data_IF_579749615641
#
_entry.id   IF_579749615641
#
_cell.length_a   1.000
_cell.length_b   1.000
_cell.length_c   1.000
_cell.angle_alpha   90.00
_cell.angle_beta   90.00
_cell.angle_gamma   90.00
#
_symmetry.space_group_name_H-M   'P 1'
#
loop_
_entity.id
_entity.type
_entity.pdbx_description
1 polymer ?
#
# COMPACT_ATOMS: atom_id res chain seq x y z
N UNK A 1 41.97 0.67 -7.61
CA UNK A 1 40.79 1.22 -7.64
C UNK A 1 40.08 1.91 -8.95
N UNK A 2 40.98 2.59 -9.80
CA UNK A 2 40.78 3.14 -10.52
C UNK A 2 40.32 2.45 -12.18
N UNK A 3 41.09 1.32 -12.39
CA UNK A 3 40.63 0.23 -13.79
C UNK A 3 38.84 -0.34 -13.47
N UNK A 4 38.95 -0.64 -12.59
CA UNK A 4 37.64 -1.15 -12.41
C UNK A 4 36.59 -0.24 -12.65
N UNK A 5 36.97 1.21 -11.93
CA UNK A 5 35.85 2.06 -12.23
C UNK A 5 35.83 2.34 -13.79
N UNK A 6 36.83 2.39 -14.40
CA UNK A 6 36.60 3.08 -15.66
C UNK A 6 36.09 2.01 -16.75
N UNK A 7 36.31 0.34 -16.52
CA UNK A 7 35.73 -0.57 -16.81
C UNK A 7 34.30 -0.43 -16.48
N UNK A 8 34.05 -0.79 -15.46
CA UNK A 8 32.23 0.09 -15.43
C UNK A 8 31.66 1.09 -15.93
N UNK A 9 32.65 1.81 -16.29
CA UNK A 9 31.80 3.54 -16.62
C UNK A 9 31.79 3.33 -18.27
N UNK A 10 32.96 2.62 -19.02
CA UNK A 10 33.24 2.34 -20.34
C UNK A 10 32.09 0.88 -20.83
N UNK A 11 31.54 0.14 -19.77
CA UNK A 11 30.41 -0.67 -19.79
C UNK A 11 29.21 -0.37 -19.90
N UNK A 12 29.04 0.95 -18.92
CA UNK A 12 28.07 1.78 -19.07
C UNK A 12 28.13 2.56 -20.42
N UNK A 13 28.69 3.36 -21.08
CA UNK A 13 28.87 3.90 -21.62
C UNK A 13 28.92 3.12 -22.87
N UNK A 14 28.75 1.79 -23.31
CA UNK A 14 28.70 1.12 -24.52
C UNK A 14 27.13 0.45 -24.49
N UNK A 15 26.91 0.45 -23.64
CA UNK A 15 25.50 -0.01 -23.14
C UNK A 15 24.64 0.69 -23.25
N UNK A 16 24.44 2.11 -22.79
CA UNK A 16 23.53 3.41 -23.42
C UNK A 16 23.93 3.58 -24.80
N UNK A 17 24.48 3.41 -25.62
CA UNK A 17 25.05 2.94 -27.00
C UNK A 17 24.02 1.69 -28.07
N UNK A 18 23.67 0.92 -26.78
CA UNK A 18 23.34 -0.29 -27.79
C UNK A 18 21.57 -0.79 -27.61
N UNK A 19 21.35 -0.06 -26.79
CA UNK A 19 19.61 -0.18 -26.40
C UNK A 19 19.16 0.86 -25.94
N UNK A 20 18.78 2.27 -27.20
CA UNK A 20 18.43 3.55 -27.08
C UNK A 20 16.60 3.22 -26.86
N UNK A 21 16.10 1.71 -26.55
CA UNK A 21 14.41 1.92 -26.98
C UNK A 21 13.86 1.84 -25.53
N UNK A 22 13.74 3.49 -25.56
CA UNK A 22 12.36 3.41 -24.09
C UNK A 22 11.07 3.12 -24.38
N UNK A 23 10.85 2.56 -25.90
CA UNK A 23 9.61 2.19 -26.33
C UNK A 23 9.38 0.88 -25.89
N UNK A 24 10.50 0.31 -26.09
CA UNK A 24 10.52 -1.50 -24.77
C UNK A 24 10.34 -1.62 -23.63
N UNK A 25 10.55 -0.45 -22.89
CA UNK A 25 10.40 -0.26 -21.76
C UNK A 25 8.74 0.17 -20.94
N UNK A 26 8.57 0.86 -22.22
CA UNK A 26 6.76 1.54 -21.70
C UNK A 26 6.27 0.13 -22.33
N UNK A 27 6.08 -0.64 -23.40
CA UNK A 27 5.47 -2.20 -23.80
C UNK A 27 5.65 -2.73 -22.33
N UNK A 28 6.77 -2.98 -21.93
CA UNK A 28 6.39 -3.59 -20.18
C UNK A 28 5.60 -2.45 -19.30
N UNK A 29 6.18 -1.72 -18.67
CA UNK A 29 5.36 -0.94 -17.98
C UNK A 29 3.61 -0.99 -18.05
N UNK A 30 3.46 -0.45 -19.07
CA UNK A 30 2.19 -0.14 -19.20
C UNK A 30 0.93 -0.98 -18.90
N UNK A 31 1.24 -2.02 -19.59
CA UNK A 31 0.38 -3.73 -19.18
C UNK A 31 -0.16 -3.46 -17.99
N UNK A 32 0.76 -3.30 -16.73
CA UNK A 32 1.11 -3.75 -15.73
C UNK A 32 0.89 -2.31 -14.76
N UNK A 33 0.99 -1.36 -15.13
CA UNK A 33 0.64 -0.17 -14.16
C UNK A 33 -0.91 0.13 -14.88
N UNK A 34 -1.47 0.19 -15.52
CA UNK A 34 -3.02 0.82 -16.20
C UNK A 34 -3.42 -0.03 -15.37
N UNK A 35 -3.59 -1.71 -15.26
CA UNK A 35 -4.63 -2.20 -14.33
C UNK A 35 -4.52 -1.87 -12.68
N UNK A 36 -3.40 -1.66 -12.20
CA UNK A 36 -2.88 -1.19 -10.87
C UNK A 36 -3.80 -0.37 -10.65
N UNK A 37 -3.39 0.87 -11.35
CA UNK A 37 -3.78 2.23 -11.37
C UNK A 37 -5.38 2.71 -10.96
N UNK A 38 -6.18 2.00 -11.62
CA UNK A 38 -7.41 1.79 -11.81
C UNK A 38 -7.53 0.73 -10.89
N UNK A 39 -7.14 -0.59 -10.16
CA UNK A 39 -7.29 -1.04 -9.21
C UNK A 39 -7.11 0.14 -7.66
N UNK A 40 -6.13 0.86 -8.04
CA UNK A 40 -6.24 1.44 -6.67
C UNK A 40 -6.87 2.90 -6.66
N UNK A 41 -7.14 3.20 -7.50
CA UNK A 41 -8.44 4.12 -7.93
C UNK A 41 -9.99 3.64 -7.35
N UNK A 42 -9.94 2.51 -7.76
CA UNK A 42 -11.43 2.17 -7.12
C UNK A 42 -11.26 1.57 -6.12
N UNK A 43 -9.96 1.32 -5.23
CA UNK A 43 -10.20 1.21 -3.76
C UNK A 43 -10.24 2.47 -2.95
N UNK A 44 -9.83 3.36 -3.43
CA UNK A 44 -10.08 4.81 -2.93
C UNK A 44 -11.17 5.54 -3.12
N UNK A 45 -11.90 5.16 -4.66
CA UNK A 45 -13.56 5.80 -4.23
C UNK A 45 -14.49 4.96 -3.44
N UNK A 46 -14.25 3.31 -3.29
CA UNK A 46 -14.93 2.81 -2.17
C UNK A 46 -14.98 3.07 -1.06
N UNK A 47 -13.44 3.40 -0.75
CA UNK A 47 -13.46 4.31 0.64
C UNK A 47 -14.71 5.14 1.02
N UNK A 48 -14.38 5.97 -0.03
CA UNK A 48 -15.36 7.34 0.26
C UNK A 48 -16.85 7.25 0.12
N UNK A 49 -17.40 6.08 -1.08
CA UNK A 49 -18.68 5.36 -1.03
C UNK A 49 -19.20 5.08 0.32
N UNK A 50 -18.15 4.39 0.95
CA UNK A 50 -18.34 3.55 2.30
C UNK A 50 -18.69 4.18 3.32
N UNK A 51 -17.42 5.18 3.42
CA UNK A 51 -17.47 6.28 4.17
C UNK A 51 -19.26 6.94 4.12
N UNK A 52 -19.42 7.43 3.16
CA UNK A 52 -20.30 7.82 2.86
C UNK A 52 -22.30 6.93 2.98
N UNK A 53 -21.93 6.39 2.83
CA UNK A 53 -23.49 5.32 3.26
C UNK A 53 -23.09 5.04 4.79
N UNK A 54 -22.50 5.10 5.53
CA UNK A 54 -22.61 4.68 7.00
C UNK A 54 -22.71 6.24 7.60
N UNK A 55 -22.33 7.32 6.59
CA UNK A 55 -22.73 8.79 8.02
C UNK A 55 -23.97 9.44 7.80
N UNK A 56 -24.90 8.53 6.85
CA UNK A 56 -26.41 8.98 6.76
C UNK A 56 -27.16 8.11 7.90
N UNK A 57 -26.33 7.09 8.45
CA UNK A 57 -27.04 6.09 9.54
C UNK A 57 -26.55 6.98 10.94
N UNK A 58 -25.77 7.36 11.03
CA UNK A 58 -25.83 8.20 12.73
C UNK A 58 -24.46 8.88 12.60
N UNK A 59 -23.90 10.07 13.82
CA UNK A 59 -22.71 10.36 14.39
C UNK A 59 -21.83 8.86 15.02
N UNK A 60 -22.80 8.20 15.82
CA UNK A 60 -22.14 6.70 16.81
C UNK A 60 -21.32 6.10 15.94
N UNK A 61 -22.29 5.26 14.71
CA UNK A 61 -21.75 4.95 13.88
C UNK A 61 -20.67 5.19 12.94
N UNK A 62 -20.87 6.46 12.54
CA UNK A 62 -19.58 6.70 11.83
C UNK A 62 -18.39 6.82 12.75
N UNK A 63 -18.41 7.31 14.10
CA UNK A 63 -17.31 6.88 14.81
C UNK A 63 -17.39 5.99 15.18
N UNK A 64 -17.88 4.78 15.28
CA UNK A 64 -17.87 3.41 15.69
C UNK A 64 -16.90 2.76 13.88
N UNK A 65 -16.94 3.07 13.31
CA UNK A 65 -16.44 2.32 12.01
C UNK A 65 -15.04 3.02 12.06
N UNK A 66 -14.81 4.48 12.43
CA UNK A 66 -13.36 5.09 12.07
C UNK A 66 -12.67 4.53 13.12
N UNK A 67 -12.91 4.12 14.12
CA UNK A 67 -12.09 3.20 15.94
C UNK A 67 -12.20 1.65 14.98
N UNK A 68 -13.03 0.92 14.72
CA UNK A 68 -12.59 -0.20 14.41
C UNK A 68 -11.81 -0.37 12.92
N UNK A 69 -11.76 0.94 12.17
CA UNK A 69 -10.58 0.69 11.07
C UNK A 69 -9.44 1.08 10.90
N UNK A 70 -9.17 1.79 12.03
CA UNK A 70 -8.07 2.25 12.83
C UNK A 70 -7.14 0.60 13.10
N UNK A 71 -7.83 -0.41 13.61
CA UNK A 71 -7.28 -1.66 13.84
C UNK A 71 -7.35 -2.33 12.71
N UNK A 72 -8.08 -2.22 11.63
CA UNK A 72 -8.54 -3.28 10.76
C UNK A 72 -7.30 -2.79 9.46
N UNK A 73 -6.86 -1.33 9.58
CA UNK A 73 -5.48 -0.60 8.95
C UNK A 73 -3.99 -1.36 9.62
N UNK A 74 -4.12 -1.66 10.24
CA UNK A 74 -2.75 -1.74 10.97
C UNK A 74 -2.79 -3.58 10.35
N UNK A 75 -3.51 -4.50 10.61
CA UNK A 75 -3.80 -5.76 10.19
C UNK A 75 -3.90 -6.09 8.54
N UNK A 76 -4.06 -5.03 7.79
CA UNK A 76 -4.43 -4.92 6.41
C UNK A 76 -2.96 -4.65 5.90
N UNK A 77 -2.13 -3.72 6.79
CA UNK A 77 -0.74 -3.54 6.28
C UNK A 77 -0.04 -4.82 6.41
N UNK A 78 0.11 -5.45 7.66
CA UNK A 78 0.52 -6.76 7.65
C UNK A 78 -0.13 -7.59 6.47
N UNK A 79 -1.22 -7.53 6.32
CA UNK A 79 -1.68 -8.55 5.24
C UNK A 79 -0.96 -8.67 4.07
N UNK A 80 -1.10 -7.09 3.30
CA UNK A 80 -0.18 -6.44 1.92
C UNK A 80 1.10 -7.05 2.05
N UNK A 81 1.83 -6.81 2.93
CA UNK A 81 3.23 -6.44 2.97
C UNK A 81 3.85 -8.09 3.01
N UNK A 82 2.97 -9.18 3.41
CA UNK A 82 2.82 -10.58 3.04
C UNK A 82 3.03 -10.72 1.29
N UNK A 83 1.80 -10.03 0.87
CA UNK A 83 1.13 -9.96 0.09
C UNK A 83 2.29 -9.66 -1.18
N UNK A 84 2.55 -8.36 -0.87
CA UNK A 84 4.11 -8.07 -1.73
C UNK A 84 5.43 -9.49 -1.56
N UNK A 85 5.66 -9.73 -0.63
CA UNK A 85 6.88 -10.67 -0.44
C UNK A 85 6.26 -12.15 -1.30
N UNK A 86 5.04 -12.14 -1.29
CA UNK A 86 4.30 -13.59 -2.13
C UNK A 86 4.75 -13.06 -3.63
N UNK A 87 4.31 -11.93 -3.99
CA UNK A 87 4.30 -11.40 -5.53
C UNK A 87 6.12 -11.72 -5.93
N UNK A 88 7.07 -10.87 -5.27
CA UNK A 88 8.23 -10.91 -5.28
C UNK A 88 8.81 -12.53 -5.93
N UNK A 89 8.56 -13.38 -4.77
CA UNK A 89 9.04 -14.70 -4.79
C UNK A 89 8.16 -15.18 -5.97
N UNK A 90 7.28 -15.48 -6.40
CA UNK A 90 6.69 -15.48 -7.54
C UNK A 90 7.17 -15.07 -8.66
N UNK A 91 6.66 -13.53 -8.91
CA UNK A 91 7.65 -13.09 -9.87
C UNK A 91 9.30 -13.23 -10.55
N UNK A 92 10.04 -13.87 -9.46
CA UNK A 92 11.59 -14.08 -9.32
C UNK A 92 11.32 -15.59 -9.52
N UNK A 93 10.68 -16.46 -8.75
CA UNK A 93 10.49 -18.14 -9.75
C UNK A 93 10.01 -17.91 -11.05
N UNK A 94 9.07 -17.08 -11.26
CA UNK A 94 8.99 -17.18 -12.75
C UNK A 94 9.74 -17.25 -13.61
N UNK A 95 10.61 -15.98 -13.43
CA UNK A 95 11.73 -15.34 -14.07
C UNK A 95 12.98 -16.53 -14.67
N UNK A 96 12.74 -17.54 -13.26
CA UNK A 96 13.73 -19.12 -13.79
C UNK A 96 13.32 -19.93 -13.66
N UNK A 97 12.23 -19.55 -14.25
CA UNK A 97 11.31 -20.77 -15.24
C UNK A 97 10.89 -21.56 -14.51
N UNK A 98 11.08 -21.57 -13.20
CA UNK A 98 10.46 -22.41 -12.44
C UNK A 98 9.34 -22.18 -11.98
N UNK A 99 7.86 -22.31 -12.93
CA UNK A 99 6.82 -22.49 -12.29
C UNK A 99 6.30 -23.70 -10.68
N UNK A 100 6.66 -24.48 -10.70
CA UNK A 100 6.92 -25.24 -9.49
C UNK A 100 6.68 -24.82 -8.68
N UNK A 101 7.92 -23.75 -7.91
CA UNK A 101 8.30 -22.82 -6.94
C UNK A 101 7.33 -21.94 -6.96
N UNK A 102 7.20 -20.99 -7.87
CA UNK A 102 6.11 -20.42 -8.10
C UNK A 102 4.81 -20.67 -7.32
N UNK A 103 4.07 -21.51 -7.82
CA UNK A 103 2.61 -22.05 -7.53
C UNK A 103 3.04 -22.21 -6.33
N UNK A 104 4.38 -23.67 -5.70
CA UNK A 104 4.06 -23.42 -4.64
C UNK A 104 4.35 -22.30 -3.18
N UNK A 105 5.36 -21.07 -3.57
CA UNK A 105 5.27 -20.04 -2.91
C UNK A 105 3.52 -19.67 -2.80
N UNK A 106 3.06 -19.03 -3.87
CA UNK A 106 1.65 -18.74 -3.42
C UNK A 106 0.78 -20.00 -2.79
N UNK A 107 0.87 -21.30 -3.04
CA UNK A 107 -0.35 -21.95 -2.15
C UNK A 107 -0.33 -21.74 -1.00
N UNK A 108 1.36 -21.61 -0.22
CA UNK A 108 2.01 -22.08 1.06
C UNK A 108 1.37 -20.35 1.86
N UNK A 109 1.91 -19.22 1.07
CA UNK A 109 1.31 -17.95 1.51
C UNK A 109 0.32 -17.76 1.67
N UNK A 110 -0.83 -18.26 0.56
CA UNK A 110 -2.42 -18.44 0.68
C UNK A 110 -2.74 -18.89 2.27
N UNK A 111 -2.23 -20.64 2.23
CA UNK A 111 -2.33 -21.48 3.33
C UNK A 111 -1.88 -20.72 5.27
N UNK A 112 -0.78 -20.43 4.95
CA UNK A 112 -0.23 -19.33 6.00
C UNK A 112 -1.21 -17.99 6.22
N UNK A 113 -1.66 -17.25 5.92
CA UNK A 113 -1.98 -15.91 6.22
C UNK A 113 -3.34 -16.34 6.49
N UNK A 114 -4.13 -17.59 6.11
CA UNK A 114 -5.79 -18.18 6.22
C UNK A 114 -5.29 -18.08 7.71
N UNK A 115 -4.05 -19.66 7.91
CA UNK A 115 -4.55 -20.19 9.30
C UNK A 115 -3.76 -18.75 10.37
N UNK A 116 -3.39 -17.82 9.59
CA UNK A 116 -2.87 -16.60 10.66
C UNK A 116 -4.29 -15.42 10.81
N UNK A 117 -4.75 -15.66 9.95
CA UNK A 117 -6.28 -14.82 9.78
C UNK A 117 -7.63 -15.18 10.50
N UNK A 118 -7.35 -16.26 11.18
CA UNK A 118 -8.46 -17.26 11.71
C UNK A 118 -7.64 -16.89 13.34
N UNK A 119 -6.58 -17.17 13.52
CA UNK A 119 -6.38 -17.18 14.67
C UNK A 119 -6.38 -15.76 15.33
N UNK A 120 -6.28 -14.56 14.45
CA UNK A 120 -6.54 -13.27 14.49
C UNK A 120 -7.88 -13.29 14.51
N UNK A 121 -8.96 -13.54 13.96
CA UNK A 121 -10.48 -13.71 14.37
C UNK A 121 -10.30 -14.48 15.68
N UNK A 122 -10.49 -15.23 16.40
CA UNK A 122 -10.07 -16.10 17.59
C UNK A 122 -9.67 -15.04 18.37
N UNK A 123 -8.36 -14.58 18.49
CA UNK A 123 -7.88 -13.61 18.92
C UNK A 123 -8.55 -12.34 19.59
N UNK A 124 -9.19 -11.77 18.25
CA UNK A 124 -10.15 -10.64 18.49
C UNK A 124 -11.63 -10.89 18.85
N UNK A 125 -11.80 -12.12 18.75
CA UNK A 125 -13.85 -12.22 19.47
C UNK A 125 -13.24 -12.60 21.02
N UNK A 126 -12.15 -13.31 21.34
CA UNK A 126 -11.41 -13.44 22.80
C UNK A 126 -11.28 -12.38 23.40
N UNK A 127 -10.36 -11.31 22.89
CA UNK A 127 -10.01 -9.88 23.55
C UNK A 127 -10.61 -8.37 22.62
N UNK A 128 -11.28 -8.93 21.92
CA UNK A 128 -11.77 -7.68 20.85
C UNK A 128 -12.49 -6.24 21.78
N UNK A 129 -13.03 -6.86 23.12
CA UNK A 129 -13.54 -5.45 24.38
C UNK A 129 -12.72 -4.52 24.84
N UNK A 130 -11.48 -5.34 25.05
CA UNK A 130 -9.38 -4.95 25.20
C UNK A 130 -8.80 -4.09 24.07
N UNK A 131 -9.38 -4.45 23.23
CA UNK A 131 -8.76 -3.68 22.54
C UNK A 131 -9.98 -2.43 21.93
N UNK A 132 -10.77 -2.54 21.86
CA UNK A 132 -11.21 -1.15 21.40
C UNK A 132 -11.55 -0.10 22.92
N UNK A 133 -11.25 -1.04 24.15
CA UNK A 133 -10.99 -0.11 25.61
C UNK A 133 -9.21 0.68 25.28
N UNK A 134 -8.36 -0.07 24.23
CA UNK A 134 -7.37 0.60 24.48
C UNK A 134 -7.17 2.06 23.34
N UNK A 135 -7.72 1.52 22.28
CA UNK A 135 -8.47 2.20 21.10
C UNK A 135 -9.38 3.66 21.34
N UNK A 136 -10.15 3.29 22.12
CA UNK A 136 -11.17 4.28 22.69
C UNK A 136 -11.33 4.26 23.80
N UNK A 137 -10.76 4.43 24.59
CA UNK A 137 -11.11 4.50 26.51
C UNK A 137 -11.68 5.55 26.53
N UNK A 138 -11.69 6.51 25.97
CA UNK A 138 -12.47 8.21 26.45
C UNK A 138 -13.43 8.03 25.73
N UNK A 139 -14.19 7.05 24.85
CA UNK A 139 -15.31 7.52 23.78
C UNK A 139 -16.78 6.71 24.61
N UNK A 140 -17.37 6.99 24.29
CA UNK A 140 -19.08 6.72 24.95
C UNK A 140 -19.10 5.65 25.12
N UNK A 141 -20.10 4.62 25.84
CA UNK A 141 -20.04 3.33 25.93
C UNK A 141 -20.76 2.81 24.70
N UNK A 142 -21.75 3.44 24.24
CA UNK A 142 -22.54 3.27 22.65
C UNK A 142 -21.68 3.19 21.70
N UNK A 143 -20.59 4.12 21.36
CA UNK A 143 -19.94 3.98 20.01
C UNK A 143 -18.45 2.86 20.63
N UNK A 144 -18.64 2.43 21.69
CA UNK A 144 -17.41 1.07 22.04
C UNK A 144 -18.36 -0.19 21.81
N UNK A 145 -19.12 -0.17 21.77
CA UNK A 145 -20.36 -1.25 21.72
C UNK A 145 -20.58 -1.40 20.46
N UNK A 146 -20.52 -0.54 19.42
CA UNK A 146 -21.04 -0.37 17.98
C UNK A 146 -19.66 -0.61 17.10
N UNK A 147 -18.49 -0.18 17.79
CA UNK A 147 -17.22 -0.56 17.55
C UNK A 147 -16.57 -1.90 17.42
N UNK A 148 -17.35 -2.63 18.62
CA UNK A 148 -16.94 -4.13 19.04
C UNK A 148 -17.48 -4.98 18.04
N UNK A 149 -18.98 -4.45 17.65
CA UNK A 149 -19.87 -4.98 16.78
C UNK A 149 -19.30 -5.30 15.58
N UNK A 150 -18.80 -4.00 14.87
CA UNK A 150 -18.29 -3.85 13.34
C UNK A 150 -16.87 -4.05 13.33
N UNK A 151 -15.78 -4.90 14.44
CA UNK A 151 -15.20 -5.33 14.58
C UNK A 151 -14.97 -6.36 14.55
N UNK A 152 -15.96 -7.38 15.34
CA UNK A 152 -15.97 -9.03 14.99
C UNK A 152 -16.69 -9.33 13.99
N UNK A 153 -17.82 -8.17 13.33
CA UNK A 153 -18.05 -8.77 11.33
C UNK A 153 -16.85 -8.47 10.85
N UNK A 154 -16.17 -7.64 10.63
CA UNK A 154 -15.08 -7.20 9.73
C UNK A 154 -14.17 -8.48 9.65
N UNK A 155 -13.76 -8.52 11.00
CA UNK A 155 -12.68 -9.81 11.18
C UNK A 155 -13.06 -11.04 11.11
N UNK A 156 -14.48 -11.67 11.19
CA UNK A 156 -14.94 -12.71 10.36
C UNK A 156 -14.87 -13.09 8.46
N UNK A 157 -14.47 -11.75 8.30
CA UNK A 157 -13.99 -11.21 6.84
C UNK A 157 -12.52 -11.92 6.67
N UNK A 158 -11.92 -11.92 7.73
CA UNK A 158 -9.84 -11.84 7.38
C UNK A 158 -9.96 -12.96 6.83
N UNK A 159 -9.97 -14.29 6.73
CA UNK A 159 -9.91 -15.31 6.30
C UNK A 159 -10.28 -15.14 4.36
N UNK A 160 -10.95 -14.54 4.49
CA UNK A 160 -11.48 -14.20 2.95
C UNK A 160 -10.43 -13.08 2.38
N UNK A 161 -10.34 -12.18 2.84
CA UNK A 161 -9.45 -10.98 2.79
C UNK A 161 -7.66 -11.87 2.56
N UNK A 162 -7.43 -12.35 3.41
CA UNK A 162 -6.00 -12.92 3.22
C UNK A 162 -5.77 -13.59 1.96
N UNK A 163 -6.95 -14.78 1.92
CA UNK A 163 -7.02 -14.99 0.85
C UNK A 163 -6.61 -14.46 -0.74
N UNK A 164 -7.86 -13.47 -0.73
CA UNK A 164 -7.68 -12.26 -1.54
C UNK A 164 -6.40 -11.87 -1.94
N UNK A 165 -5.73 -11.07 -0.95
CA UNK A 165 -4.40 -10.10 -0.96
C UNK A 165 -3.72 -10.65 -1.56
N UNK A 166 -3.42 -12.40 -1.45
CA UNK A 166 -2.53 -13.33 -1.50
C UNK A 166 -2.28 -13.86 -2.77
N UNK A 167 -3.61 -14.42 -3.42
CA UNK A 167 -4.32 -14.97 -4.66
C UNK A 167 -3.51 -13.68 -5.60
N UNK A 168 -3.98 -11.91 -5.73
CA UNK A 168 -4.13 -11.08 -6.09
C UNK A 168 -2.75 -10.71 -5.78
N UNK A 169 -1.66 -10.82 -5.15
CA UNK A 169 -0.32 -10.54 -5.11
C UNK A 169 0.76 -11.56 -5.76
N UNK A 170 0.13 -12.89 -6.04
CA UNK A 170 0.16 -13.85 -6.45
C UNK A 170 0.35 -13.70 -7.98
N UNK A 171 -1.33 -13.34 -8.72
CA UNK A 171 -1.44 -13.16 -9.67
C UNK A 171 -0.12 -11.82 -10.31
N UNK A 172 -0.22 -11.21 -9.97
CA UNK A 172 0.29 -9.61 -9.57
C UNK A 172 2.11 -10.38 -10.47
N UNK A 173 2.58 -10.90 -9.51
CA UNK A 173 3.93 -11.50 -9.26
C UNK A 173 4.15 -12.40 -10.78
N UNK A 174 2.92 -13.05 -10.91
CA UNK A 174 2.68 -13.56 -12.79
C UNK A 174 2.98 -12.33 -13.80
N UNK A 175 2.54 -11.54 -13.54
CA UNK A 175 2.55 -10.13 -14.44
C UNK A 175 0.86 -10.57 -14.89
N UNK A 176 -0.05 -10.99 -14.56
CA UNK A 176 -1.46 -10.73 -14.85
C UNK A 176 -1.89 -9.85 -13.10
N UNK A 177 -1.73 -8.91 -13.96
CA UNK A 177 -2.15 -7.08 -13.11
C UNK A 177 -4.26 -7.04 -13.49
N UNK A 178 -4.36 -7.52 -14.48
CA UNK A 178 -5.66 -7.26 -15.02
C UNK A 178 -6.89 -7.89 -14.37
N UNK A 179 -6.42 -8.93 -14.26
CA UNK A 179 -7.38 -10.30 -13.15
C UNK A 179 -7.54 -9.53 -11.69
N UNK A 180 -6.53 -9.16 -10.86
CA UNK A 180 -7.08 -8.39 -9.43
C UNK A 180 -7.92 -7.34 -9.78
N UNK A 181 -7.70 -6.30 -10.82
CA UNK A 181 -8.09 -5.39 -11.03
C UNK A 181 -9.50 -5.23 -10.94
N UNK A 182 -9.80 -6.42 -12.37
CA UNK A 182 -10.83 -6.54 -12.59
C UNK A 182 -11.94 -7.40 -11.08
N UNK A 183 -10.86 -8.09 -10.55
CA UNK A 183 -11.87 -8.65 -8.84
C UNK A 183 -11.66 -8.06 -8.01
N UNK A 184 -11.07 -6.59 -7.74
CA UNK A 184 -11.29 -5.65 -6.63
C UNK A 184 -12.48 -4.65 -6.92
N UNK A 185 -12.57 -4.22 -8.90
CA UNK A 185 -13.67 -3.51 -9.19
C UNK A 185 -15.05 -4.22 -8.74
N UNK A 186 -15.52 -5.37 -9.38
CA UNK A 186 -16.26 -6.61 -9.61
C UNK A 186 -16.68 -6.60 -7.23
N UNK A 187 -15.52 -7.04 -6.68
CA UNK A 187 -15.90 -6.98 -5.39
C UNK A 187 -16.19 -5.25 -4.92
N UNK A 188 -15.80 -4.74 -4.87
CA UNK A 188 -15.83 -3.07 -4.64
C UNK A 188 -17.95 -2.84 -5.17
N UNK A 189 -18.17 -3.21 -6.14
CA UNK A 189 -19.71 -3.04 -6.89
C UNK A 189 -20.49 -3.69 -5.85
N UNK A 190 -20.21 -5.57 -5.53
CA UNK A 190 -20.86 -5.74 -4.58
C UNK A 190 -20.77 -5.67 -3.15
N UNK A 191 -20.05 -4.73 -2.57
CA UNK A 191 -19.46 -4.53 -1.33
C UNK A 191 -20.80 -2.91 -0.96
N UNK A 192 -20.64 -2.47 -1.93
CA UNK A 192 -21.77 -1.02 -2.30
C UNK A 192 -23.32 -1.90 -2.00
N UNK A 193 -23.21 -2.66 -3.23
CA UNK A 193 -24.49 -2.73 -3.66
C UNK A 193 -25.47 -3.59 -2.41
N UNK A 194 -24.54 -4.91 -1.78
CA UNK A 194 -24.92 -5.59 -1.08
C UNK A 194 -25.33 -4.88 0.47
N UNK A 195 -24.13 -4.03 0.93
CA UNK A 195 -24.46 -2.90 2.04
C UNK A 195 -25.45 -1.85 2.01
N UNK A 196 -25.45 -1.25 0.84
CA UNK A 196 -26.41 -0.53 0.68
C UNK A 196 -28.53 -1.22 1.03
N UNK A 197 -28.42 -2.24 0.65
CA UNK A 197 -29.56 -3.23 0.49
C UNK A 197 -29.29 -3.49 2.07
N UNK A 198 -28.65 -4.00 2.77
CA UNK A 198 -28.32 -4.50 4.00
C UNK A 198 -28.42 -2.90 5.27
N UNK A 199 -28.12 -2.23 4.62
CA UNK A 199 -28.70 -0.92 5.60
C UNK A 199 -30.06 -0.40 5.64
N UNK A 200 -30.41 -0.06 4.38
CA UNK A 200 -31.07 0.64 4.25
C UNK A 200 -32.30 -0.43 3.66
N UNK A 201 -32.40 -1.92 3.47
CA UNK A 201 -33.35 -2.63 2.86
C UNK A 201 -33.94 -2.62 1.78
N UNK A 202 -34.97 -2.90 1.13
CA UNK A 202 -35.63 -2.68 -0.19
C UNK A 202 -36.92 -3.30 0.07
N UNK A 203 -38.16 -2.91 -0.40
CA UNK A 203 -39.60 -3.06 -0.39
C UNK A 203 -39.51 -2.74 1.08
N UNK A 204 -40.63 -4.06 1.56
CA UNK A 204 -40.90 -3.82 2.87
C UNK A 204 -40.23 -4.32 4.22
N UNK A 205 -38.52 -4.47 3.90
CA UNK A 205 -37.74 -4.91 4.62
C UNK A 205 -37.57 -3.65 4.89
N UNK A 206 -37.14 -3.23 6.57
CA UNK A 206 -36.49 -1.72 6.99
C UNK A 206 -34.84 -2.30 6.97
N UNK A 207 -34.48 -3.37 6.68
CA UNK A 207 -32.66 -3.52 6.33
C UNK A 207 -32.17 -3.97 8.00
N UNK A 208 -30.84 -3.72 8.15
CA UNK A 208 -30.52 -3.97 9.50
C UNK A 208 -29.38 -3.02 9.96
N UNK A 209 -29.62 -1.42 9.23
CA UNK A 209 -28.79 -0.32 9.76
C UNK A 209 -27.24 -0.70 9.86
N UNK A 210 -26.72 -0.33 10.66
CA UNK A 210 -25.27 -0.16 11.02
C UNK A 210 -24.38 -1.62 11.03
N UNK A 211 -25.47 -2.73 11.27
CA UNK A 211 -24.85 -4.07 11.21
C UNK A 211 -24.94 -4.41 9.71
N UNK A 212 -25.34 -3.86 8.71
CA UNK A 212 -25.61 -4.08 7.73
C UNK A 212 -24.38 -3.91 6.93
N UNK A 213 -23.80 -3.05 7.16
CA UNK A 213 -22.30 -2.12 6.32
C UNK A 213 -21.24 -3.67 6.87
N UNK A 214 -21.10 -4.01 8.35
CA UNK A 214 -20.40 -5.03 8.59
C UNK A 214 -20.40 -6.35 7.83
N UNK A 215 -21.81 -6.63 7.73
CA UNK A 215 -22.28 -8.16 6.51
C UNK A 215 -22.41 -7.72 5.40
N UNK A 216 -22.42 -6.63 4.42
CA UNK A 216 -21.92 -6.36 3.37
C UNK A 216 -20.31 -6.15 3.08
N UNK A 217 -19.75 -5.94 3.76
CA UNK A 217 -18.38 -6.35 3.65
C UNK A 217 -17.83 -7.66 3.53
N UNK A 218 -18.25 -8.18 5.12
CA UNK A 218 -17.76 -9.43 4.89
C UNK A 218 -18.41 -10.64 3.93
N UNK A 219 -19.42 -10.35 3.70
CA UNK A 219 -20.07 -11.01 2.45
C UNK A 219 -19.32 -10.79 1.04
N UNK A 220 -19.52 -9.53 0.35
CA UNK A 220 -18.18 -9.24 -0.21
C UNK A 220 -16.82 -9.87 -0.76
N UNK A 221 -16.42 -9.76 0.41
CA UNK A 221 -14.71 -10.46 0.53
C UNK A 221 -14.58 -11.74 0.79
N UNK A 222 -15.92 -12.87 0.53
CA UNK A 222 -16.17 -14.11 0.28
C UNK A 222 -16.39 -14.03 -1.04
N UNK A 223 -17.47 -13.53 -1.38
CA UNK A 223 -17.37 -13.93 -2.73
C UNK A 223 -15.95 -13.17 -3.66
N UNK A 224 -15.16 -11.90 -3.74
CA UNK A 224 -14.37 -12.19 -3.72
C UNK A 224 -13.02 -13.45 -3.75
N UNK A 225 -13.24 -13.71 -2.63
CA UNK A 225 -12.18 -15.28 -2.53
C UNK A 225 -12.98 -16.37 -3.30
N UNK A 226 -14.05 -16.88 -3.70
CA UNK A 226 -14.63 -17.29 -4.00
C UNK A 226 -14.43 -17.36 -5.77
N UNK A 227 -14.16 -15.99 -6.14
CA UNK A 227 -13.91 -15.47 -7.40
C UNK A 227 -12.09 -15.81 -7.83
N UNK A 228 -11.59 -15.44 -6.63
CA UNK A 228 -10.07 -15.49 -6.96
C UNK A 228 -9.51 -17.19 -6.61
N UNK A 229 -10.45 -17.82 -5.75
CA UNK A 229 -10.59 -19.35 -5.82
C UNK A 229 -10.75 -20.01 -7.22
N UNK A 230 -11.98 -19.33 -7.56
CA UNK A 230 -12.04 -20.29 -9.04
C UNK A 230 -11.07 -19.82 -10.06
N UNK A 231 -10.86 -18.53 -9.88
CA UNK A 231 -9.66 -18.18 -11.11
C UNK A 231 -8.23 -18.83 -11.04
N UNK A 232 -7.54 -19.08 -9.67
CA UNK A 232 -6.33 -19.96 -9.40
C UNK A 232 -6.93 -21.66 -9.63
N UNK A 233 -7.82 -22.15 -9.50
CA UNK A 233 -8.18 -23.16 -10.02
C UNK A 233 -8.72 -24.14 -11.09
N UNK A 234 -9.39 -22.90 -12.12
CA UNK A 234 -10.17 -23.28 -13.32
C UNK A 234 -8.92 -22.71 -14.61
N UNK A 235 -7.84 -22.99 -14.66
CA UNK A 235 -6.44 -22.43 -15.98
C UNK A 235 -7.15 -21.22 -16.72
N UNK A 236 -7.57 -20.37 -16.18
CA UNK A 236 -7.66 -19.27 -16.92
C UNK A 236 -6.12 -18.34 -17.23
N UNK A 237 -5.58 -18.39 -16.01
CA UNK A 237 -4.26 -18.31 -15.71
C UNK A 237 -3.12 -19.19 -16.62
N UNK A 238 -2.52 -18.75 -17.78
CA UNK A 238 -1.53 -20.18 -18.03
C UNK A 238 -0.37 -19.53 -17.15
N UNK A 239 0.10 -19.02 -16.07
CA UNK A 239 1.22 -19.11 -15.80
C UNK A 239 1.28 -19.75 -13.92
N UNK A 240 -0.31 -18.97 -13.51
CA UNK A 240 -0.83 -19.81 -12.08
C UNK A 240 -1.73 -20.88 -12.13
N UNK A 241 -1.71 -22.22 -11.95
CA UNK A 241 -2.44 -23.15 -11.62
C UNK A 241 -2.40 -23.72 -10.26
N UNK A 242 -3.11 -23.69 -9.05
CA UNK A 242 -3.39 -24.23 -8.03
C UNK A 242 -4.31 -25.23 -7.48
N UNK A 243 -4.23 -26.70 -7.97
CA UNK A 243 -4.87 -27.72 -7.63
C UNK A 243 -5.55 -27.48 -6.42
N UNK A 244 -7.07 -27.15 -6.05
CA UNK A 244 -7.82 -27.40 -4.18
C UNK A 244 -6.94 -28.02 -3.40
N UNK A 245 -6.97 -29.39 -3.95
CA UNK A 245 -6.53 -29.93 -2.95
C UNK A 245 -5.00 -30.35 -2.84
N UNK A 246 -3.61 -28.84 -3.32
CA UNK A 246 -2.66 -28.65 -3.16
C UNK A 246 -2.68 -28.10 -1.86
N UNK A 247 -3.77 -27.11 -1.31
CA UNK A 247 -3.90 -26.21 -0.73
C UNK A 247 -3.19 -26.77 0.65
N UNK A 248 -3.88 -28.34 1.46
CA UNK A 248 -3.48 -29.26 2.28
C UNK A 248 -2.65 -30.01 2.42
N UNK A 249 -1.15 -29.99 1.42
CA UNK A 249 0.15 -30.05 1.37
C UNK A 249 1.13 -29.67 2.66
N UNK A 250 2.04 -30.16 2.91
CA UNK A 250 2.41 -29.96 3.80
C UNK A 250 3.89 -28.31 3.24
N UNK A 251 4.41 -27.63 4.61
CA UNK A 251 5.16 -26.71 4.40
C UNK A 251 6.43 -26.97 4.13
N UNK A 252 6.76 -25.97 3.36
CA UNK A 252 8.35 -25.79 3.09
C UNK A 252 9.12 -24.80 3.82
N UNK A 253 9.29 -24.97 4.63
CA UNK A 253 10.53 -23.72 5.52
C UNK A 253 11.01 -22.59 4.67
N UNK A 254 11.79 -23.23 3.66
CA UNK A 254 13.12 -23.04 3.41
C UNK A 254 12.11 -21.47 1.94
N UNK A 255 10.76 -22.45 1.60
CA UNK A 255 10.10 -20.56 0.87
C UNK A 255 9.27 -19.89 1.69
N UNK A 256 8.90 -20.36 2.62
CA UNK A 256 7.83 -19.56 4.37
C UNK A 256 9.12 -18.19 4.26
N UNK A 257 9.82 -18.81 4.54
CA UNK A 257 11.43 -17.87 4.76
C UNK A 257 11.85 -17.08 4.03
N UNK A 258 11.71 -17.48 2.49
CA UNK A 258 11.91 -16.59 1.44
C UNK A 258 10.94 -15.35 1.41
N UNK A 259 9.74 -15.96 1.60
CA UNK A 259 8.40 -14.58 1.40
C UNK A 259 8.87 -13.92 2.67
N UNK A 260 8.76 -13.92 4.28
CA UNK A 260 9.15 -13.48 5.12
C UNK A 260 9.81 -13.05 5.18
N UNK A 261 11.06 -13.22 4.85
CA UNK A 261 12.22 -11.98 4.55
C UNK A 261 11.88 -10.89 3.99
N UNK A 262 11.09 -10.70 3.09
CA UNK A 262 10.01 -9.76 2.35
C UNK A 262 9.54 -9.18 2.88
N UNK A 263 8.50 -10.02 3.48
CA UNK A 263 7.09 -9.89 4.23
C UNK A 263 7.31 -9.08 5.65
N UNK A 264 7.78 -9.60 6.57
CA UNK A 264 7.96 -9.07 7.83
C UNK A 264 8.87 -7.74 7.85
N UNK A 265 10.01 -7.52 7.08
CA UNK A 265 10.27 -6.19 7.06
C UNK A 265 9.47 -5.25 6.34
N UNK A 266 9.01 -5.61 5.21
CA UNK A 266 7.79 -4.20 4.60
C UNK A 266 6.42 -4.48 5.64
N UNK A 267 6.36 -5.19 6.23
CA UNK A 267 5.13 -5.20 7.48
C UNK A 267 5.41 -4.11 8.06
N UNK A 268 6.73 -4.51 9.11
CA UNK A 268 7.03 -3.79 9.96
C UNK A 268 7.32 -2.24 9.86
N UNK A 269 8.01 -2.00 8.40
CA UNK A 269 7.86 -0.14 8.03
C UNK A 269 6.58 0.11 7.55
N UNK A 270 5.44 -0.33 7.61
CA UNK A 270 4.07 -0.30 6.98
C UNK A 270 3.50 0.19 8.30
N UNK A 271 3.64 -0.58 9.42
CA UNK A 271 3.24 -0.60 11.02
C UNK A 271 3.68 0.50 11.40
N UNK A 272 4.92 0.21 11.15
CA UNK A 272 5.36 1.73 11.90
C UNK A 272 5.62 3.35 11.43
N UNK A 273 5.35 3.96 10.10
CA UNK A 273 4.74 4.32 9.38
C UNK A 273 3.32 5.04 9.72
N UNK A 274 2.32 4.08 9.91
CA UNK A 274 1.22 4.12 10.14
C UNK A 274 1.03 4.49 11.78
N UNK A 275 1.83 4.12 12.61
CA UNK A 275 2.02 4.69 14.03
C UNK A 275 2.52 5.94 13.96
N UNK A 276 3.69 6.32 13.12
CA UNK A 276 4.15 7.64 13.01
C UNK A 276 3.54 8.54 12.27
N UNK A 277 2.30 8.48 11.21
CA UNK A 277 1.29 9.44 10.77
C UNK A 277 -0.04 9.43 12.33
N UNK A 278 -0.02 8.66 13.06
CA UNK A 278 -1.13 9.02 13.98
C UNK A 278 -0.30 9.93 15.02
N UNK A 279 0.81 9.54 15.32
CA UNK A 279 1.64 10.38 16.18
C UNK A 279 1.89 11.92 15.76
N UNK A 280 1.75 12.06 14.15
CA UNK A 280 1.95 13.48 13.47
C UNK A 280 0.43 14.33 13.92
N UNK A 281 -0.60 13.03 13.56
CA UNK A 281 -1.87 13.82 13.73
C UNK A 281 -1.84 14.08 15.06
N UNK A 282 -1.62 13.41 16.30
CA UNK A 282 -1.77 13.99 17.30
C UNK A 282 -0.98 15.35 17.62
N UNK A 283 -0.03 15.76 17.23
CA UNK A 283 0.81 16.79 17.35
C UNK A 283 -0.12 17.87 16.55
N UNK A 284 -0.77 17.65 15.51
CA UNK A 284 -1.80 18.66 14.90
C UNK A 284 -3.28 19.11 15.33
N UNK A 285 -3.91 17.57 16.21
CA UNK A 285 -4.74 17.92 17.38
C UNK A 285 -4.50 18.92 17.99
N UNK A 286 -3.26 19.13 18.60
CA UNK A 286 -3.45 20.55 19.89
C UNK A 286 -3.57 21.85 19.12
N UNK A 287 -3.68 21.79 17.61
CA UNK A 287 -3.30 23.11 17.01
C UNK A 287 -4.48 23.95 16.26
N UNK A 288 -5.48 23.64 17.15
CA UNK A 288 -7.02 23.88 16.63
C UNK A 288 -7.95 23.33 15.72
N UNK A 289 -9.19 23.55 15.35
CA UNK A 289 -10.16 22.49 14.44
C UNK A 289 -9.82 22.80 12.60
N UNK A 290 -9.54 24.06 12.56
CA UNK A 290 -9.56 24.60 11.76
C UNK A 290 -8.06 23.81 10.88
N UNK A 291 -7.33 24.05 11.75
CA UNK A 291 -5.96 23.15 11.40
C UNK A 291 -5.98 21.90 10.66
N UNK A 292 -6.88 21.14 12.10
CA UNK A 292 -6.70 19.63 11.49
C UNK A 292 -7.85 19.42 10.46
N UNK A 293 -8.71 20.07 10.01
CA UNK A 293 -9.49 19.80 8.84
C UNK A 293 -8.73 20.51 7.70
N UNK A 294 -8.06 21.17 7.54
CA UNK A 294 -7.10 21.50 6.65
C UNK A 294 -6.05 20.83 6.33
N UNK A 295 -5.47 20.08 7.33
CA UNK A 295 -4.21 18.93 7.46
C UNK A 295 -4.99 17.89 6.65
N UNK A 296 -6.03 17.50 7.07
CA UNK A 296 -6.62 16.37 6.68
C UNK A 296 -6.80 16.02 5.33
N UNK A 297 -7.51 17.43 4.52
CA UNK A 297 -7.93 18.35 3.24
C UNK A 297 -6.69 17.96 2.52
N UNK A 298 -5.51 18.27 2.89
CA UNK A 298 -4.54 18.74 2.62
C UNK A 298 -3.69 16.84 2.45
N UNK A 299 -3.77 16.07 2.99
CA UNK A 299 -3.49 14.21 3.17
C UNK A 299 -4.08 14.26 2.17
N UNK A 300 -5.10 14.19 2.00
CA UNK A 300 -6.14 13.43 1.31
C UNK A 300 -6.22 13.54 0.13
N UNK A 301 -6.03 15.27 -0.66
CA UNK A 301 -5.75 15.78 -1.97
C UNK A 301 -3.90 15.33 -2.17
N UNK A 302 -3.46 15.23 -1.66
CA UNK A 302 -1.80 15.04 -1.62
C UNK A 302 -1.99 13.50 -1.91
N UNK A 303 -2.75 12.19 -1.09
CA UNK A 303 -2.72 11.08 -1.99
C UNK A 303 -3.55 10.70 -2.98
N UNK A 304 -4.14 11.50 -3.43
CA UNK A 304 -5.18 11.51 -4.81
C UNK A 304 -3.77 11.89 -5.94
N UNK A 305 -2.88 12.45 -5.52
CA UNK A 305 -1.89 13.14 -6.12
C UNK A 305 -0.89 12.52 -6.73
N UNK A 306 -0.94 11.28 -5.56
CA UNK A 306 0.63 10.74 -5.59
C UNK A 306 0.50 8.81 -5.78
N UNK A 307 -0.73 8.95 -6.00
CA UNK A 307 -1.43 7.83 -6.77
C UNK A 307 -0.72 6.81 -7.91
N UNK A 308 -0.68 8.35 -9.17
CA UNK A 308 0.52 7.60 -10.26
C UNK A 308 2.09 6.55 -9.60
N UNK A 309 2.43 7.50 -8.62
CA UNK A 309 3.77 7.09 -7.85
C UNK A 309 3.92 5.96 -7.27
N UNK A 310 2.83 5.47 -6.44
CA UNK A 310 2.27 4.21 -5.46
C UNK A 310 2.39 3.39 -6.92
N UNK A 311 1.27 3.31 -7.70
CA UNK A 311 0.89 2.18 -8.67
C UNK A 311 2.38 1.97 -9.97
N UNK A 312 3.28 3.32 -10.33
CA UNK A 312 4.72 2.90 -11.13
C UNK A 312 5.65 1.87 -9.81
N UNK A 313 6.08 2.45 -8.40
CA UNK A 313 6.67 1.92 -7.21
C UNK A 313 6.11 0.56 -7.36
N UNK A 314 4.97 -0.61 -7.22
CA UNK A 314 4.15 -1.63 -7.06
C UNK A 314 4.99 -2.26 -8.59
N UNK A 315 4.40 -1.45 -9.81
CA UNK A 315 5.13 -2.31 -10.64
C UNK A 315 6.64 -2.42 -10.87
N UNK A 316 7.38 -1.42 -10.54
CA UNK A 316 8.75 -2.11 -10.66
C UNK A 316 8.96 -2.86 -9.26
N UNK A 317 8.69 -3.80 -8.66
CA UNK A 317 8.65 -4.94 -7.92
C UNK A 317 8.33 -5.87 -8.68
N UNK A 318 7.44 -5.89 -9.36
CA UNK A 318 7.11 -7.31 -10.21
C UNK A 318 8.43 -7.48 -11.68
N UNK A 319 8.72 -6.32 -11.93
CA UNK A 319 9.42 -6.24 -13.67
C UNK A 319 11.09 -6.56 -12.37
N UNK A 320 11.60 -6.21 -11.52
CA UNK A 320 12.73 -5.95 -11.17
C UNK A 320 12.83 -7.47 -10.61
N UNK A 321 11.82 -8.13 -9.74
CA UNK A 321 11.56 -9.28 -8.98
C UNK A 321 11.81 -10.20 -10.28
N UNK A 322 11.21 -10.42 -11.57
CA UNK A 322 11.35 -11.02 -12.83
C UNK A 322 12.96 -10.82 -13.59
N UNK A 323 13.20 -10.01 -13.75
CA UNK A 323 14.38 -9.67 -14.27
C UNK A 323 15.51 -10.35 -13.75
N UNK A 324 15.71 -10.12 -12.40
CA UNK A 324 16.58 -10.95 -11.46
C UNK A 324 16.03 -11.62 -11.68
N UNK A 325 15.49 -12.39 -11.77
CA UNK A 325 14.85 -14.49 -11.22
C UNK A 325 15.39 -14.82 -13.10
N UNK A 326 15.62 -13.73 -13.77
CA UNK A 326 16.04 -14.25 -15.50
C UNK A 326 17.66 -14.45 -15.45
N UNK A 327 18.02 -14.07 -14.31
CA UNK A 327 19.81 -13.74 -13.72
C UNK A 327 20.21 -12.49 -14.61
N UNK A 328 19.00 -11.05 -14.97
CA UNK A 328 19.70 -10.27 -15.55
C UNK A 328 20.35 -9.45 -14.26
N UNK A 329 21.15 -8.40 -14.52
CA UNK A 329 21.74 -7.97 -13.03
C UNK A 329 21.78 -6.45 -13.79
N UNK A 330 21.67 -6.21 -15.10
CA UNK A 330 21.81 -4.80 -15.53
C UNK A 330 20.81 -3.97 -16.17
N UNK A 331 19.38 -4.79 -16.44
CA UNK A 331 18.23 -4.64 -16.94
C UNK A 331 17.56 -4.13 -15.79
N UNK A 332 17.46 -4.67 -14.70
CA UNK A 332 16.75 -4.31 -13.62
C UNK A 332 17.00 -2.56 -12.91
N UNK A 333 18.22 -2.74 -13.55
CA UNK A 333 18.96 -1.20 -12.63
C UNK A 333 18.53 0.00 -13.65
N UNK A 334 18.51 -0.62 -14.89
CA UNK A 334 18.13 0.00 -15.75
C UNK A 334 16.52 0.97 -15.85
N UNK A 335 15.53 -0.23 -15.68
CA UNK A 335 14.11 -0.59 -15.46
C UNK A 335 13.94 0.39 -14.22
N UNK A 336 14.44 0.29 -13.33
CA UNK A 336 14.11 0.82 -11.83
C UNK A 336 14.13 2.20 -12.14
N UNK A 337 15.53 2.49 -13.21
CA UNK A 337 16.27 4.20 -12.88
C UNK A 337 15.10 4.87 -13.90
N UNK A 338 14.69 4.09 -14.83
CA UNK A 338 13.43 4.78 -16.11
C UNK A 338 12.18 4.83 -15.52
N UNK A 339 11.98 3.78 -14.48
CA UNK A 339 10.53 4.24 -13.42
C UNK A 339 10.66 5.10 -13.19
N UNK A 340 12.00 5.21 -12.22
CA UNK A 340 12.23 6.48 -10.97
C UNK A 340 11.90 7.95 -12.10
N UNK A 341 12.29 8.03 -13.10
CA UNK A 341 12.75 9.08 -13.72
C UNK A 341 11.26 9.52 -14.69
N UNK A 342 10.23 8.50 -14.53
CA UNK A 342 9.12 8.61 -15.10
C UNK A 342 8.12 8.77 -14.14
N UNK A 343 8.09 8.42 -12.81
CA UNK A 343 7.57 8.58 -11.64
C UNK A 343 7.71 9.79 -11.65
N UNK A 344 8.98 10.67 -11.39
CA UNK A 344 9.71 11.94 -11.06
C UNK A 344 8.62 13.09 -11.93
N UNK A 345 8.86 13.06 -13.28
CA UNK A 345 8.56 13.96 -14.26
C UNK A 345 6.80 13.89 -14.07
N UNK A 346 6.23 13.03 -14.01
CA UNK A 346 5.16 12.87 -14.14
C UNK A 346 4.62 13.45 -12.63
N UNK A 347 4.88 12.92 -11.75
CA UNK A 347 4.53 13.74 -10.42
C UNK A 347 4.54 15.41 -10.36
N UNK A 348 5.79 15.85 -10.32
CA UNK A 348 6.15 17.02 -10.87
C UNK A 348 5.20 17.43 -11.73
N UNK A 349 4.74 16.98 -13.02
CA UNK A 349 3.85 17.59 -13.73
C UNK A 349 2.58 17.73 -13.30
N UNK A 350 2.08 16.63 -12.85
CA UNK A 350 0.63 16.63 -11.62
C UNK A 350 0.62 17.81 -10.50
N UNK A 351 1.66 18.11 -9.78
CA UNK A 351 1.98 18.76 -8.38
C UNK A 351 2.24 20.30 -9.44
N UNK A 352 2.60 20.66 -10.24
CA UNK A 352 3.14 21.77 -11.09
C UNK A 352 1.70 22.31 -11.17
N UNK A 353 0.61 21.45 -12.52
CA UNK A 353 -0.51 21.72 -12.31
C UNK A 353 -1.48 22.08 -11.07
N UNK A 354 -0.91 21.09 -9.93
CA UNK A 354 -2.24 21.56 -8.84
C UNK A 354 -2.28 22.67 -8.18
N UNK A 355 -1.04 23.46 -8.71
CA UNK A 355 -0.68 24.93 -7.27
C UNK A 355 -1.54 25.56 -7.68
N UNK A 356 -1.64 26.42 -8.79
CA UNK A 356 -2.85 27.22 -9.14
C UNK A 356 -4.24 26.68 -8.84
N UNK A 357 -5.09 25.58 -8.76
CA UNK A 357 -6.09 25.00 -8.17
C UNK A 357 -6.24 24.44 -6.67
N UNK A 358 -4.97 24.41 -5.99
CA UNK A 358 -5.11 24.11 -4.33
C UNK A 358 -5.97 24.52 -3.93
N UNK A 359 -6.59 26.09 -4.20
CA UNK A 359 -7.82 26.66 -2.93
C UNK A 359 -9.04 25.86 -3.84
N UNK A 360 -9.60 25.42 -5.20
CA UNK A 360 -10.62 25.21 -5.64
C UNK A 360 -10.39 23.40 -5.22
N UNK A 361 -9.21 22.91 -5.00
CA UNK A 361 -9.54 21.60 -4.70
C UNK A 361 -9.89 21.54 -2.97
N UNK A 362 -9.15 22.36 -2.78
CA UNK A 362 -9.58 22.33 -1.30
C UNK A 362 -11.50 22.60 -0.78
N UNK A 363 -11.68 24.04 -1.34
CA UNK A 363 -12.83 24.30 -1.31
C UNK A 363 -14.03 23.43 -2.08
N UNK A 364 -13.92 22.28 -2.45
CA UNK A 364 -14.51 21.27 -2.65
C UNK A 364 -14.81 20.39 -1.25
N UNK A 365 -14.17 20.25 -0.28
CA UNK A 365 -14.18 19.72 0.74
C UNK A 365 -14.86 20.78 1.97
N UNK A 366 -14.58 22.00 1.78
CA UNK A 366 -15.26 22.72 2.88
C UNK A 366 -15.66 24.40 2.05
N UNK A 367 -15.87 25.44 2.79
CA UNK A 367 -16.42 26.23 2.36
C UNK A 367 -15.92 27.60 3.59
N UNK A 368 -15.10 27.06 4.50
CA UNK A 368 -14.11 27.35 5.50
C UNK A 368 -12.95 28.12 4.76
N UNK A 369 -12.95 29.43 4.61
CA UNK A 369 -12.16 30.03 4.02
C UNK A 369 -10.64 30.14 4.55
N UNK A 370 -10.71 30.08 6.18
CA UNK A 370 -9.44 29.67 6.73
C UNK A 370 -8.59 28.04 6.81
N UNK A 371 -9.45 27.25 6.89
CA UNK A 371 -9.24 26.03 6.21
C UNK A 371 -8.82 25.54 5.01
N UNK A 372 -9.16 26.68 4.05
CA UNK A 372 -8.79 26.40 2.93
C UNK A 372 -7.47 26.87 2.84
N UNK A 373 -7.05 28.46 2.97
CA UNK A 373 -5.96 28.93 3.25
C UNK A 373 -4.88 27.75 3.67
N UNK A 374 -4.96 27.57 4.58
CA UNK A 374 -4.40 26.57 5.37
C UNK A 374 -3.54 25.26 3.96
N UNK A 375 -4.77 24.41 4.07
CA UNK A 375 -4.81 23.58 2.82
C UNK A 375 -4.20 24.27 1.88
N UNK A 376 -4.39 24.97 1.10
CA UNK A 376 -3.67 25.34 0.19
C UNK A 376 -1.93 25.98 0.10
N UNK A 377 -1.42 26.56 1.26
CA UNK A 377 -0.39 26.37 1.63
C UNK A 377 0.23 25.12 1.89
N UNK A 378 -0.12 23.89 2.11
CA UNK A 378 0.42 22.85 2.66
C UNK A 378 0.47 22.03 1.39
N UNK A 379 -0.45 22.24 0.53
CA UNK A 379 -0.71 22.06 -1.44
C UNK A 379 0.75 22.29 -1.80
N UNK A 380 0.97 23.62 -1.70
CA UNK A 380 1.72 24.20 -2.21
C UNK A 380 3.50 23.93 -1.99
N UNK A 381 3.59 23.43 -0.72
CA UNK A 381 4.72 22.85 0.06
C UNK A 381 4.75 21.51 -0.15
N UNK A 382 3.79 21.22 -0.48
CA UNK A 382 3.88 18.98 -0.83
C UNK A 382 4.47 19.24 -2.80
N UNK A 383 3.94 20.61 -3.07
CA UNK A 383 4.33 20.74 -4.54
C UNK A 383 5.71 20.63 -4.84
N UNK A 384 6.35 21.47 -3.73
CA UNK A 384 7.66 21.91 -4.12
C UNK A 384 8.54 20.46 -3.54
N UNK A 385 8.04 19.35 -2.50
CA UNK A 385 9.11 18.70 -2.16
C UNK A 385 8.73 17.44 -3.07
N UNK A 386 7.97 17.38 -3.89
CA UNK A 386 7.04 16.15 -4.42
C UNK A 386 8.35 15.37 -5.46
N UNK A 387 9.77 16.21 -5.49
CA UNK A 387 10.38 15.47 -6.49
C UNK A 387 11.18 14.58 -5.33
N UNK A 388 11.55 14.90 -4.16
CA UNK A 388 11.60 13.75 -3.01
C UNK A 388 11.00 12.61 -2.98
N UNK A 389 9.98 12.50 -3.01
CA UNK A 389 8.80 11.91 -3.17
C UNK A 389 9.01 10.39 -3.80
N UNK A 390 9.12 10.99 -5.06
CA UNK A 390 9.56 9.49 -5.79
C UNK A 390 10.58 8.52 -5.74
N UNK A 391 11.76 9.21 -5.06
CA UNK A 391 12.68 8.36 -4.74
C UNK A 391 12.57 7.72 -3.17
N UNK A 392 11.97 8.40 -2.52
CA UNK A 392 11.52 8.04 -1.20
C UNK A 392 10.53 7.07 -1.51
N UNK A 393 9.79 6.78 -2.28
CA UNK A 393 8.38 5.85 -2.18
C UNK A 393 8.73 4.79 -3.02
N UNK A 394 9.54 5.05 -4.75
CA UNK A 394 9.66 4.45 -5.88
C UNK A 394 10.32 3.28 -5.33
N UNK A 395 11.82 3.95 -5.15
CA UNK A 395 12.67 3.07 -5.17
C UNK A 395 12.91 2.37 -4.14
N UNK A 396 12.02 2.20 -2.92
CA UNK A 396 11.89 0.84 -2.13
C UNK A 396 11.50 0.40 -2.52
N UNK A 397 10.25 0.07 -3.73
CA UNK A 397 9.90 -0.60 -3.89
C UNK A 397 10.46 -1.88 -4.74
N UNK A 398 11.29 -1.17 -5.79
CA UNK A 398 12.21 -1.89 -6.55
C UNK A 398 12.88 -2.27 -5.90
N UNK A 399 13.83 -2.03 -4.96
CA UNK A 399 14.80 -2.84 -3.65
C UNK A 399 14.16 -4.11 -2.89
N UNK A 400 12.66 -4.23 -2.67
CA UNK A 400 11.84 -5.13 -2.23
C UNK A 400 11.69 -6.27 -3.40
N UNK A 401 11.35 -5.74 -5.00
CA UNK A 401 11.57 -6.61 -5.67
C UNK A 401 12.88 -7.22 -6.11
N UNK A 402 14.17 -6.71 -5.65
CA UNK A 402 15.11 -7.24 -5.13
C UNK A 402 15.90 -7.95 -4.09
N UNK A 403 15.10 -8.23 -2.86
CA UNK A 403 14.98 -8.73 -1.95
C UNK A 403 15.77 -8.30 -0.77
N UNK A 404 15.81 -6.72 -1.08
CA UNK A 404 16.30 -5.97 -0.36
C UNK A 404 15.63 -4.88 0.38
N UNK A 405 14.30 -5.67 1.22
CA UNK A 405 13.79 -5.36 2.19
C UNK A 405 14.09 -4.89 3.67
N UNK A 406 15.12 -5.07 4.11
CA UNK A 406 15.32 -4.72 5.39
C UNK A 406 16.06 -3.52 5.25
N UNK A 407 16.80 -3.57 4.60
CA UNK A 407 17.68 -2.08 4.18
C UNK A 407 15.80 -0.91 4.15
N UNK A 408 15.25 -1.40 3.05
CA UNK A 408 14.45 -0.30 3.40
C UNK A 408 13.41 -0.02 4.32
N UNK A 409 13.34 -1.33 5.21
CA UNK A 409 12.20 -0.89 6.41
C UNK A 409 13.32 -0.12 7.47
N UNK A 410 14.60 -0.22 7.51
CA UNK A 410 15.60 0.58 8.48
C UNK A 410 15.27 2.05 7.91
N UNK A 411 15.84 2.52 6.98
CA UNK A 411 16.01 3.60 5.99
C UNK A 411 14.78 4.50 6.78
N UNK A 412 13.55 3.87 6.36
CA UNK A 412 12.30 4.25 6.59
C UNK A 412 12.40 4.64 7.61
N UNK A 413 12.00 3.41 8.96
CA UNK A 413 11.98 3.81 9.55
C UNK A 413 12.91 5.18 10.93
N UNK A 414 14.16 5.16 10.79
CA UNK A 414 15.07 5.44 11.15
C UNK A 414 14.66 7.29 11.03
N UNK A 415 14.59 7.58 9.38
CA UNK A 415 14.77 8.80 8.84
C UNK A 415 12.84 9.30 9.52
N UNK A 416 11.68 8.46 9.36
CA UNK A 416 10.11 8.87 9.58
C UNK A 416 10.78 9.39 11.48
N UNK A 417 11.16 8.63 12.24
CA UNK A 417 11.25 8.67 13.88
C UNK A 417 12.17 9.76 14.17
N UNK A 418 13.56 10.02 13.36
CA UNK A 418 13.79 11.23 13.89
C UNK A 418 13.44 12.31 13.04
N UNK A 419 12.96 12.61 11.65
CA UNK A 419 12.39 13.29 10.85
C UNK A 419 11.51 14.12 11.49
N UNK A 420 10.41 13.29 10.68
CA UNK A 420 8.97 13.21 10.78
C UNK A 420 8.16 13.49 12.33
N UNK A 421 8.88 12.49 13.23
CA UNK A 421 8.07 12.95 14.44
C UNK A 421 9.27 13.91 15.12
N UNK A 422 10.44 13.40 15.37
CA UNK A 422 11.15 14.48 16.16
C UNK A 422 11.30 16.13 15.87
N UNK A 423 11.56 16.10 14.75
CA UNK A 423 11.57 17.60 13.57
C UNK A 423 10.42 18.43 14.18
N UNK A 424 9.61 17.24 13.15
CA UNK A 424 7.70 17.57 13.40
C UNK A 424 7.40 18.06 14.38
N UNK A 425 7.71 17.76 15.72
CA UNK A 425 7.52 18.23 17.00
C UNK A 425 8.18 19.42 17.44
N UNK A 426 9.28 19.35 17.28
CA UNK A 426 10.33 20.54 17.67
C UNK A 426 9.77 21.57 17.29
N UNK A 427 9.70 21.41 15.40
CA UNK A 427 9.22 22.82 14.72
C UNK A 427 7.70 23.03 14.68
N UNK A 428 7.12 21.91 14.86
CA UNK A 428 5.28 22.46 14.93
C UNK A 428 4.85 22.64 16.25
N UNK A 429 5.18 22.23 17.08
CA UNK A 429 4.92 22.13 18.46
C UNK A 429 6.05 23.37 19.25
N UNK A 430 7.30 22.82 19.85
CA UNK A 430 8.07 23.74 20.40
C UNK A 430 8.42 25.22 19.99
N UNK A 431 8.69 24.93 18.87
CA UNK A 431 9.11 26.56 18.09
C UNK A 431 7.51 27.01 17.62
N UNK A 432 6.66 26.23 17.81
CA UNK A 432 5.11 26.92 17.64
C UNK A 432 5.08 27.39 16.02
N UNK A 433 5.79 27.16 14.80
CA UNK A 433 5.30 27.22 13.85
C UNK A 433 4.14 26.20 13.09
N UNK A 434 3.42 25.58 14.05
CA UNK A 434 2.14 25.01 13.63
C UNK A 434 2.17 23.71 12.75
N UNK A 435 1.05 23.88 11.82
CA UNK A 435 1.12 22.52 10.57
C UNK A 435 2.10 22.36 10.06
N UNK A 436 2.43 23.97 9.25
CA UNK A 436 3.54 23.53 8.57
C UNK A 436 5.01 22.95 9.35
N UNK A 437 5.21 23.65 10.53
CA UNK A 437 6.19 23.31 11.05
C UNK A 437 6.40 21.44 11.59
N UNK A 438 5.34 20.85 11.55
CA UNK A 438 5.51 19.07 11.24
C UNK A 438 5.36 19.04 9.97
N UNK A 439 4.73 19.33 9.16
CA UNK A 439 5.06 18.93 7.51
C UNK A 439 6.53 19.34 6.90
N UNK A 440 7.06 20.35 7.52
CA UNK A 440 8.99 20.22 7.12
C UNK A 440 9.26 19.07 7.96
N UNK A 441 8.97 18.93 9.12
CA UNK A 441 9.67 17.67 9.78
C UNK A 441 9.32 16.00 8.86
N UNK A 442 7.97 16.21 7.95
CA UNK A 442 7.65 15.13 6.73
C UNK A 442 8.57 15.35 5.61
N UNK A 443 8.69 16.78 5.13
CA UNK A 443 9.63 17.16 3.82
C UNK A 443 11.02 16.53 4.09
N UNK A 444 11.81 16.38 5.62
CA UNK A 444 12.91 16.35 5.54
C UNK A 444 13.20 15.01 5.65
N UNK A 445 12.11 14.17 6.18
CA UNK A 445 12.58 12.43 6.29
C UNK A 445 12.02 12.28 4.39
N UNK A 446 11.17 12.57 3.63
CA UNK A 446 11.19 12.69 2.16
C UNK A 446 13.02 12.51 1.45
N UNK A 447 13.12 14.00 2.41
CA UNK A 447 14.72 14.34 1.40
C UNK A 447 15.59 13.40 1.83
N UNK A 448 15.67 13.30 3.29
CA UNK A 448 16.82 11.78 3.85
C UNK A 448 16.72 10.82 3.63
N UNK A 449 15.41 10.24 2.75
CA UNK A 449 15.23 9.13 2.68
C UNK A 449 15.73 8.88 0.62
N UNK A 450 15.21 9.95 0.18
CA UNK A 450 15.51 10.04 -1.28
C UNK A 450 17.13 10.07 -1.14
N UNK A 451 18.02 10.39 -0.41
CA UNK A 451 19.64 10.13 -0.55
C UNK A 451 19.97 9.11 -0.19
N UNK A 452 19.79 8.48 0.95
CA UNK A 452 19.59 6.81 1.45
C UNK A 452 19.48 6.10 -0.10
N UNK A 453 18.13 6.12 -0.43
CA UNK A 453 17.60 4.86 -1.23
C UNK A 453 18.56 5.44 -3.02
N UNK A 454 18.70 6.37 -3.50
CA UNK A 454 19.36 7.29 -4.56
C UNK A 454 20.74 6.72 -4.46
N UNK A 455 21.96 6.88 -3.10
CA UNK A 455 22.86 6.08 -2.79
C UNK A 455 22.95 4.40 -3.40
N UNK A 456 21.92 4.36 -2.54
CA UNK A 456 21.98 2.50 -2.87
C UNK A 456 21.45 2.27 -3.92
N UNK A 457 20.73 2.73 -4.74
CA UNK A 457 20.58 2.59 -6.31
C UNK A 457 22.17 2.96 -6.83
N UNK A 458 23.13 3.71 -7.00
CA UNK A 458 24.10 3.89 -7.80
C UNK A 458 25.03 3.26 -7.46
N UNK A 459 25.36 2.70 -6.18
CA UNK A 459 26.51 1.88 -5.87
C UNK A 459 25.64 0.57 -5.97
N UNK A 460 24.90 0.14 -6.61
CA UNK A 460 24.51 -0.95 -7.18
C UNK A 460 24.50 -2.26 -5.41
N UNK A 461 24.58 -1.73 -4.45
CA UNK A 461 24.89 -2.87 -3.07
C UNK A 461 23.81 -3.23 -3.18
N UNK A 462 22.37 -2.85 -3.76
CA UNK A 462 20.54 -3.30 -3.55
C UNK A 462 20.89 -4.79 -4.77
N UNK A 463 22.05 -5.09 -5.43
CA UNK A 463 21.99 -6.05 -5.90
C UNK A 463 23.37 -7.30 -5.68
N UNK A 464 23.76 -6.82 -4.25
CA UNK A 464 25.18 -7.46 -4.17
C UNK A 464 24.85 -8.98 -4.19
N UNK A 465 23.81 -9.26 -3.52
CA UNK A 465 23.67 -11.04 -3.34
C UNK A 465 23.31 -11.90 -4.97
N UNK A 466 23.40 -10.50 -5.62
CA UNK A 466 22.98 -11.46 -7.13
C UNK A 466 24.72 -11.02 -7.34
N UNK A 467 25.88 -10.77 -7.27
CA UNK A 467 26.47 -10.38 -7.88
C UNK A 467 27.90 -11.62 -7.65
N UNK A 468 27.58 -12.28 -6.21
CA UNK A 468 28.73 -13.29 -6.03
C UNK A 468 28.13 -14.71 -6.59
N UNK A 469 27.46 -14.70 -7.37
CA UNK A 469 26.89 -15.99 -8.23
C UNK A 469 27.08 -15.92 -9.38
N UNK A 470 28.08 -14.93 -10.31
CA UNK A 470 28.74 -15.07 -11.60
C UNK A 470 30.19 -15.10 -11.07
#
# INVERSE_FOLDING_TARGET
LNVQLITRLKSLQLYKKRHSNNVLLWREIYPLAIPIFIENLSVILMGIFSTFLVSWIGKAEMAAVGLAESFNMIIMSFFMAVALGTSVVVAFSLGRHNRKKAVFAARQSITLLVIISILLFLFVEFSGYWIIEIIAGKADLEVKELSLTFLRLTVLGYPALAFILIGCGALRGAGNTKLPMYLNIIMNILNLSISYILIYGIFDWQGLGFIGAGIGLTVSRYCGMFFILLVLTIKPSRALFIPFRSYFHSFNGKILLDILSIGIPASVESVMFNIGKLLTQTFVAGMGTSTIAANFIAFSIAGLLNLPGGTLGATSTIIVGKRIGMGQIYQPTRQLTFIFHLTNILLCAIAFLSIPFAGLLSSMYTNDQEVIDIAKHLLWFNALFTPFWASSFVLPYGFKGAKDASYTMWVAIASMWMCRIVVGYVFGVYFGFGVIGVWFGMFLDWIIRSLFFYYRLVSGKWLWRYHQRI
#
